data_IF_386228611277
#
_entry.id   IF_386228611277
#
_cell.length_a   1.000
_cell.length_b   1.000
_cell.length_c   1.000
_cell.angle_alpha   90.00
_cell.angle_beta   90.00
_cell.angle_gamma   90.00
#
_symmetry.space_group_name_H-M   'P 1'
#
loop_
_entity.id
_entity.type
_entity.pdbx_description
1 polymer ?
#
# COMPACT_ATOMS: atom_id res chain seq x y z
N UNK A 1 16.42 -3.62 6.21
CA UNK A 1 15.71 -3.53 5.36
C UNK A 1 14.54 -3.04 5.05
N UNK A 2 14.11 -2.38 4.07
CA UNK A 2 12.78 -1.46 3.87
C UNK A 2 11.90 -1.94 3.33
N UNK A 3 10.42 -2.12 3.81
CA UNK A 3 9.30 -2.01 2.76
C UNK A 3 8.96 -0.70 2.32
N UNK A 4 8.92 -0.14 0.74
CA UNK A 4 7.87 0.90 0.37
C UNK A 4 6.69 0.27 -0.29
N UNK A 5 5.72 0.97 -0.20
CA UNK A 5 3.97 0.54 -0.50
C UNK A 5 3.74 1.53 -1.59
N UNK A 6 3.25 1.48 -2.65
CA UNK A 6 2.46 2.56 -3.55
C UNK A 6 1.44 2.53 -4.37
N UNK A 7 1.02 3.04 -4.63
CA UNK A 7 -0.54 2.59 -5.53
C UNK A 7 -0.25 2.54 -7.30
N UNK A 8 -0.68 1.93 -7.67
CA UNK A 8 -0.71 2.12 -9.25
C UNK A 8 -2.08 3.21 -9.70
N UNK A 9 -2.10 3.56 -11.12
CA UNK A 9 -3.73 3.90 -11.09
C UNK A 9 -4.74 2.87 -12.05
N UNK A 10 -4.38 1.75 -11.93
CA UNK A 10 -4.75 0.51 -12.17
C UNK A 10 -5.09 -0.65 -10.65
N UNK A 11 -5.17 0.01 -9.61
CA UNK A 11 -5.50 -0.39 -8.76
C UNK A 11 -4.65 -1.67 -8.22
N UNK A 12 -3.19 -1.49 -9.09
CA UNK A 12 -2.08 -2.26 -8.32
C UNK A 12 -1.46 -1.84 -6.99
N UNK A 13 -1.24 -2.18 -6.18
CA UNK A 13 -0.36 -2.35 -4.69
C UNK A 13 0.84 -2.40 -5.35
N UNK A 14 1.62 -1.88 -5.34
CA UNK A 14 3.18 -2.20 -5.92
C UNK A 14 3.96 -1.79 -4.53
N UNK A 15 4.49 -3.35 -3.76
CA UNK A 15 5.35 -3.34 -2.50
C UNK A 15 6.65 -3.32 -2.56
N UNK A 16 7.61 -2.26 -2.91
CA UNK A 16 9.12 -2.94 -3.34
C UNK A 16 10.27 -2.60 -1.50
N UNK A 17 11.10 -3.75 -1.76
CA UNK A 17 11.89 -3.86 -0.60
C UNK A 17 13.45 -3.29 -0.79
N UNK A 18 13.82 -3.02 -0.29
CA UNK A 18 14.61 -2.02 -0.38
C UNK A 18 15.94 -2.65 0.61
N UNK A 19 17.65 -2.64 0.41
CA UNK A 19 18.51 -2.79 1.20
C UNK A 19 19.32 -1.31 0.62
N UNK A 20 19.53 -0.77 1.89
CA UNK A 20 20.45 0.90 1.63
C UNK A 20 19.21 1.26 0.39
N UNK A 21 19.57 1.79 -0.60
CA UNK A 21 18.77 2.46 -1.74
C UNK A 21 18.20 1.80 -3.11
N UNK A 22 18.73 0.27 -2.97
CA UNK A 22 18.89 -0.23 -4.12
C UNK A 22 17.10 -1.46 -3.90
N UNK A 23 16.04 -1.39 -4.57
CA UNK A 23 15.12 -2.21 -4.64
C UNK A 23 15.48 -3.67 -5.35
N UNK A 24 15.74 -4.41 -4.19
CA UNK A 24 15.97 -5.94 -4.52
C UNK A 24 14.60 -6.50 -5.27
N UNK A 25 13.87 -6.35 -4.33
CA UNK A 25 12.38 -7.15 -5.35
C UNK A 25 11.20 -6.27 -5.11
N UNK A 26 10.04 -6.62 -6.18
CA UNK A 26 8.82 -6.23 -5.89
C UNK A 26 7.96 -6.75 -6.24
N UNK A 27 6.92 -6.80 -5.28
CA UNK A 27 5.40 -7.95 -5.13
C UNK A 27 4.46 -6.45 -5.45
N UNK A 28 3.36 -6.90 -6.98
CA UNK A 28 2.77 -6.60 -7.45
C UNK A 28 1.13 -7.18 -7.21
N UNK A 29 0.72 -6.67 -6.59
CA UNK A 29 -0.83 -7.70 -5.80
C UNK A 29 -1.98 -6.50 -6.83
N UNK A 30 -2.72 -6.87 -7.84
CA UNK A 30 -3.71 -6.87 -8.56
C UNK A 30 -4.83 -6.75 -7.45
N UNK A 31 -5.31 -5.34 -6.63
CA UNK A 31 -6.41 -5.28 -5.69
C UNK A 31 -7.70 -5.87 -6.12
N UNK A 32 -8.62 -5.95 -5.40
CA UNK A 32 -10.36 -6.17 -6.33
C UNK A 32 -10.47 -4.62 -6.06
N UNK A 33 -11.23 -4.32 -7.19
CA UNK A 33 -12.35 -3.33 -6.54
C UNK A 33 -13.60 -3.37 -5.86
N UNK A 34 -13.81 -2.54 -4.38
CA UNK A 34 -14.90 -2.78 -3.86
C UNK A 34 -16.10 -2.25 -4.89
N UNK A 35 -17.38 -3.04 -5.30
CA UNK A 35 -18.31 -3.02 -5.77
C UNK A 35 -19.56 -2.46 -5.09
N UNK A 36 -19.13 -2.24 -3.64
CA UNK A 36 -20.04 -1.29 -3.06
C UNK A 36 -19.53 0.11 -2.63
N UNK A 37 -18.20 0.43 -2.40
CA UNK A 37 -18.04 1.56 -2.04
C UNK A 37 -17.16 2.92 -3.45
N UNK A 38 -16.86 1.87 -4.65
CA UNK A 38 -16.15 2.24 -5.28
C UNK A 38 -14.20 2.55 -5.24
N UNK A 39 -14.11 1.84 -3.69
CA UNK A 39 -12.49 2.17 -3.32
C UNK A 39 -12.29 1.02 -3.35
N UNK A 40 -10.76 1.08 -3.26
CA UNK A 40 -9.95 -0.51 -3.32
C UNK A 40 -9.87 -0.73 -1.67
N UNK A 41 -10.21 -1.76 -1.48
CA UNK A 41 -10.01 -2.68 -0.28
C UNK A 41 -8.68 -2.92 0.01
N UNK A 42 -8.27 -1.99 1.07
CA UNK A 42 -7.17 -2.69 2.03
C UNK A 42 -7.64 -2.62 3.39
N UNK A 43 -8.88 -2.68 3.68
CA UNK A 43 -9.27 -3.59 4.65
C UNK A 43 -8.53 -4.40 5.49
N UNK A 44 -7.97 -4.38 7.00
CA UNK A 44 -7.65 -5.20 8.05
C UNK A 44 -6.08 -5.51 7.11
N UNK A 45 -5.35 -4.78 6.26
CA UNK A 45 -4.01 -4.81 5.65
C UNK A 45 -2.87 -4.76 7.14
N UNK A 46 -1.84 -5.11 6.89
CA UNK A 46 -0.82 -4.92 7.75
C UNK A 46 0.15 -4.45 6.94
N UNK A 47 0.64 -2.77 7.10
CA UNK A 47 1.81 -1.84 6.94
C UNK A 47 2.28 -1.83 8.09
N UNK A 48 2.42 -2.31 9.30
CA UNK A 48 3.15 -2.08 10.33
C UNK A 48 4.62 -1.32 9.80
N UNK A 49 5.73 -0.62 10.08
CA UNK A 49 6.20 -0.53 9.69
C UNK A 49 6.87 -0.13 8.03
N UNK A 50 6.07 0.15 7.50
CA UNK A 50 6.15 -0.03 5.96
C UNK A 50 6.29 1.66 5.47
N UNK A 51 6.92 2.20 4.77
CA UNK A 51 6.57 3.56 3.79
C UNK A 51 5.91 3.61 2.95
N UNK A 52 4.25 4.24 2.78
CA UNK A 52 3.70 4.19 1.96
C UNK A 52 3.51 6.03 0.54
N UNK A 53 3.79 5.57 -0.39
CA UNK A 53 3.56 6.77 -1.11
C UNK A 53 2.63 6.61 -1.97
N UNK A 54 1.85 7.77 -2.12
CA UNK A 54 0.95 8.12 -3.64
C UNK A 54 -0.14 6.91 -3.75
N UNK A 55 -0.64 6.61 -2.21
CA UNK A 55 -1.99 5.97 -1.82
C UNK A 55 -2.68 7.29 -1.40
N UNK A 56 -3.60 7.65 -2.48
CA UNK A 56 -4.83 8.77 -1.78
C UNK A 56 -5.85 7.98 -0.84
N UNK A 57 -5.94 8.38 0.30
CA UNK A 57 -6.29 7.95 1.40
C UNK A 57 -7.93 8.18 1.55
N UNK A 58 -8.32 8.91 -0.09
CA UNK A 58 -9.74 8.90 -0.14
C UNK A 58 -10.15 8.03 -0.93
N UNK A 59 -9.26 7.42 -1.92
CA UNK A 59 -9.54 5.98 -3.06
C UNK A 59 -9.59 4.73 -2.00
N UNK A 60 -8.77 4.32 -0.83
CA UNK A 60 -8.45 3.24 -0.43
C UNK A 60 -9.93 3.17 1.02
N UNK A 61 -10.31 1.92 1.06
CA UNK A 61 -10.71 1.20 2.76
C UNK A 61 -9.54 0.62 3.45
N UNK A 62 -9.12 1.78 4.57
CA UNK A 62 -8.57 1.23 5.22
C UNK A 62 -9.09 0.65 6.52
N UNK A 63 -10.10 0.32 6.98
CA UNK A 63 -11.19 -0.46 7.68
C UNK A 63 -10.21 -1.27 8.52
N UNK A 64 -9.87 -1.06 9.84
CA UNK A 64 -9.16 -2.31 10.90
C UNK A 64 -7.66 -2.62 10.27
N UNK A 65 -6.86 -1.48 9.25
CA UNK A 65 -5.94 -1.77 8.48
C UNK A 65 -4.56 -1.50 10.35
N UNK A 66 -3.99 -2.30 10.86
CA UNK A 66 -2.65 -2.01 11.25
C UNK A 66 -1.61 -1.24 10.72
N UNK A 67 -1.33 0.11 10.77
CA UNK A 67 -0.35 1.27 10.13
C UNK A 67 0.34 1.41 11.29
N UNK A 68 1.06 0.71 12.16
CA UNK A 68 1.80 0.97 13.37
C UNK A 68 3.11 1.51 12.94
N UNK A 69 4.19 2.90 13.40
CA UNK A 69 5.19 2.87 12.79
C UNK A 69 5.17 3.11 11.11
N UNK A 70 4.02 3.08 10.58
CA UNK A 70 3.91 3.27 9.05
C UNK A 70 4.29 5.01 8.52
N UNK A 71 4.43 5.05 7.83
CA UNK A 71 4.57 6.57 6.94
C UNK A 71 3.98 6.79 5.90
N UNK A 72 3.31 7.50 5.78
CA UNK A 72 2.16 7.90 4.79
C UNK A 72 2.98 9.49 4.28
N UNK A 73 3.09 9.61 2.30
CA UNK A 73 3.33 10.25 1.71
C UNK A 73 2.07 10.47 0.73
N UNK A 74 1.91 11.83 0.38
CA UNK A 74 1.37 11.95 -0.55
C UNK A 74 1.78 11.89 -1.79
#
# INVERSE_FOLDING_TARGET
MTAKASLSPKDTLCVSFFIGDEAIFTLKLQLKENTRSGCIDLSNAYFNGVVICGIDCLEVDLSNAETNNSRWYD
#
